data_IF_559784239599
#
_entry.id   IF_559784239599
#
_cell.length_a   1.000
_cell.length_b   1.000
_cell.length_c   1.000
_cell.angle_alpha   90.00
_cell.angle_beta   90.00
_cell.angle_gamma   90.00
#
_symmetry.space_group_name_H-M   'P 1'
#
loop_
_entity.id
_entity.type
_entity.pdbx_description
1 polymer ?
#
# COMPACT_ATOMS: atom_id res chain seq x y z
N UNK A 1 8.57 -11.05 -39.11
CA UNK A 1 8.45 -10.63 -37.88
C UNK A 1 7.81 -12.05 -36.92
N UNK A 2 9.20 -12.58 -36.87
CA UNK A 2 8.54 -13.75 -35.80
C UNK A 2 7.29 -13.35 -34.59
N UNK A 3 6.60 -14.53 -33.99
CA UNK A 3 5.84 -14.33 -33.48
C UNK A 3 6.98 -14.72 -31.82
N UNK A 4 6.13 -13.71 -30.89
CA UNK A 4 6.78 -13.20 -29.78
C UNK A 4 6.80 -14.87 -28.92
N UNK A 5 8.12 -15.50 -28.76
CA UNK A 5 8.46 -16.49 -27.99
C UNK A 5 7.71 -16.47 -26.69
N UNK A 6 6.29 -17.10 -26.04
CA UNK A 6 6.42 -16.94 -24.67
C UNK A 6 6.87 -18.50 -23.65
N UNK A 7 7.99 -17.89 -23.02
CA UNK A 7 8.68 -19.07 -22.54
C UNK A 7 7.96 -19.74 -21.61
N UNK A 8 8.11 -20.90 -21.29
CA UNK A 8 7.44 -21.38 -20.41
C UNK A 8 8.22 -22.06 -19.34
N UNK A 9 9.48 -21.70 -19.44
CA UNK A 9 10.16 -21.13 -17.83
C UNK A 9 9.74 -20.50 -16.67
N UNK A 10 8.91 -19.48 -17.32
CA UNK A 10 8.45 -18.78 -16.00
C UNK A 10 6.81 -18.66 -15.22
N UNK A 11 7.13 -20.07 -15.23
CA UNK A 11 5.64 -20.69 -14.76
C UNK A 11 6.05 -20.54 -13.10
N UNK A 12 6.31 -19.90 -12.18
CA UNK A 12 6.78 -20.16 -10.90
C UNK A 12 6.56 -18.47 -10.43
N UNK A 13 6.66 -17.67 -10.45
CA UNK A 13 6.58 -16.37 -9.81
C UNK A 13 4.91 -16.54 -9.01
N UNK A 14 4.77 -17.20 -8.22
CA UNK A 14 3.03 -16.70 -7.65
C UNK A 14 2.85 -15.24 -7.49
N UNK A 15 2.23 -14.67 -8.46
CA UNK A 15 2.09 -12.99 -8.23
C UNK A 15 1.06 -13.45 -7.05
N UNK A 16 1.82 -12.54 -5.88
CA UNK A 16 1.05 -12.63 -4.67
C UNK A 16 0.47 -11.59 -4.16
N UNK A 17 -1.24 -11.73 -4.85
CA UNK A 17 -1.77 -10.64 -4.42
C UNK A 17 -1.95 -10.44 -2.91
N UNK A 18 -2.30 -8.90 -2.25
CA UNK A 18 -2.27 -9.04 -1.17
C UNK A 18 -3.49 -8.98 -0.36
N UNK A 19 -3.60 -9.76 0.51
CA UNK A 19 -5.14 -9.70 0.75
C UNK A 19 -5.87 -8.23 0.79
N UNK A 20 -5.24 -7.42 1.05
CA UNK A 20 -5.82 -6.06 1.68
C UNK A 20 -6.04 -5.65 0.07
N UNK A 21 -5.55 -5.96 -1.40
CA UNK A 21 -5.84 -6.08 -2.52
C UNK A 21 -7.09 -6.54 -3.13
N UNK A 22 -7.48 -7.71 -2.69
CA UNK A 22 -8.73 -8.23 -2.67
C UNK A 22 -10.12 -8.16 -1.98
N UNK A 23 -9.63 -7.22 -0.78
CA UNK A 23 -10.53 -7.04 0.73
C UNK A 23 -11.24 -5.38 0.53
N UNK A 24 -10.35 -5.03 -0.01
CA UNK A 24 -10.43 -3.21 -0.59
C UNK A 24 -10.31 -3.00 -1.94
N UNK A 25 -10.30 -3.73 -2.53
CA UNK A 25 -10.63 -3.55 -4.06
C UNK A 25 -11.15 -2.50 -5.17
N UNK A 26 -12.46 -2.39 -4.20
CA UNK A 26 -13.19 -0.97 -4.94
C UNK A 26 -12.50 0.76 -4.12
N UNK A 27 -12.17 0.38 -3.31
CA UNK A 27 -11.05 1.61 -2.37
C UNK A 27 -10.09 1.91 -3.47
N UNK A 28 -9.18 0.97 -3.64
CA UNK A 28 -7.83 0.76 -3.90
C UNK A 28 -7.94 1.09 -5.65
N UNK A 29 -8.84 0.60 -6.38
CA UNK A 29 -8.96 1.07 -7.96
C UNK A 29 -9.58 2.31 -8.18
N UNK A 30 -10.39 2.81 -7.00
CA UNK A 30 -10.69 4.31 -6.75
C UNK A 30 -10.38 4.85 -7.14
N UNK A 31 -8.90 5.26 -6.21
CA UNK A 31 -7.68 5.95 -5.53
C UNK A 31 -7.21 5.74 -7.04
N UNK A 32 -6.53 4.25 -7.56
CA UNK A 32 -5.90 4.38 -8.94
C UNK A 32 -6.21 5.60 -10.11
N UNK A 33 -7.55 5.75 -10.22
CA UNK A 33 -8.41 6.40 -11.08
C UNK A 33 -8.00 7.99 -10.92
N UNK A 34 -8.12 8.50 -9.50
CA UNK A 34 -8.54 9.42 -9.18
C UNK A 34 -7.41 10.42 -9.55
N UNK A 35 -7.55 12.04 -9.93
CA UNK A 35 -6.84 12.68 -10.18
C UNK A 35 -6.02 13.37 -8.96
N UNK A 36 -5.58 12.47 -7.87
CA UNK A 36 -4.61 12.99 -6.79
C UNK A 36 -4.93 13.77 -6.05
N UNK A 37 -6.28 13.87 -5.99
CA UNK A 37 -7.15 15.72 -5.12
C UNK A 37 -5.75 15.37 -3.30
N UNK A 38 -5.86 14.22 -3.05
CA UNK A 38 -5.73 14.29 -1.70
C UNK A 38 -3.79 14.77 -1.44
N UNK A 39 -3.31 15.27 -2.76
CA UNK A 39 -1.98 15.52 -2.76
C UNK A 39 -1.23 16.51 -1.76
N UNK A 40 -2.24 17.53 -1.58
CA UNK A 40 -2.02 18.69 -0.86
C UNK A 40 -2.64 18.54 0.76
N UNK A 41 -3.10 18.00 0.98
CA UNK A 41 -3.48 17.91 2.19
C UNK A 41 -2.77 16.31 3.11
N UNK A 42 -2.03 15.70 2.31
CA UNK A 42 -1.24 14.84 3.44
C UNK A 42 0.08 15.81 3.66
N UNK A 43 0.45 15.93 4.87
CA UNK A 43 1.46 16.25 5.54
C UNK A 43 3.12 15.32 5.03
N UNK A 44 2.26 13.80 5.32
CA UNK A 44 3.79 13.35 4.71
C UNK A 44 4.44 13.54 3.06
N UNK A 45 3.13 14.03 2.21
CA UNK A 45 3.19 14.18 0.84
C UNK A 45 3.98 15.47 0.51
N UNK A 46 3.62 16.64 1.83
CA UNK A 46 4.47 18.19 1.63
C UNK A 46 5.73 18.02 2.45
N UNK A 47 6.10 17.02 3.20
CA UNK A 47 7.26 17.06 3.75
C UNK A 47 8.41 16.42 2.88
N UNK A 48 7.78 15.34 1.98
CA UNK A 48 8.78 14.64 1.34
C UNK A 48 8.52 14.56 -0.24
N UNK A 49 9.18 14.98 -1.22
CA UNK A 49 8.92 15.24 -2.60
C UNK A 49 8.89 14.16 -3.75
N UNK A 50 8.17 12.70 -3.06
CA UNK A 50 7.68 11.44 -3.37
C UNK A 50 6.74 10.77 -3.84
N UNK A 51 6.50 10.73 -5.26
CA UNK A 51 5.20 10.28 -5.19
C UNK A 51 4.81 9.46 -5.12
N UNK A 52 5.14 8.31 -4.36
CA UNK A 52 4.92 6.63 -3.41
C UNK A 52 3.96 7.59 -2.27
N UNK A 53 4.49 8.69 -1.66
CA UNK A 53 4.07 8.95 -0.36
C UNK A 53 2.71 9.80 -0.91
N UNK A 54 2.14 10.36 -2.02
CA UNK A 54 1.43 10.90 -1.92
C UNK A 54 0.11 9.76 -1.51
N UNK A 55 -1.01 10.46 -0.83
CA UNK A 55 -2.14 9.08 -0.19
C UNK A 55 -2.71 8.50 -1.19
N UNK A 56 -2.96 9.01 -2.46
CA UNK A 56 -2.77 8.03 -3.68
C UNK A 56 -2.10 7.15 -4.32
N UNK A 57 -0.41 7.58 -4.21
CA UNK A 57 0.66 6.59 -4.80
C UNK A 57 0.60 5.56 -3.65
N UNK A 58 0.29 5.76 -2.25
CA UNK A 58 0.15 4.39 -1.40
C UNK A 58 -1.18 3.42 -1.45
N UNK A 59 -2.18 3.82 -1.79
CA UNK A 59 -3.49 2.81 -2.23
C UNK A 59 -2.85 2.31 -3.54
N UNK A 60 -2.50 3.01 -5.14
CA UNK A 60 -1.82 2.51 -5.87
C UNK A 60 -0.80 1.36 -5.80
N UNK A 61 0.00 1.51 -4.63
CA UNK A 61 0.80 0.16 -4.48
C UNK A 61 0.55 -1.20 -3.90
N UNK A 62 -0.76 -1.05 -2.98
CA UNK A 62 -1.14 -1.78 -3.02
C UNK A 62 -2.09 -2.81 -3.75
N UNK A 63 -2.18 -2.23 -4.85
CA UNK A 63 -3.01 -3.14 -5.71
C UNK A 63 -2.00 -4.02 -6.79
N UNK A 64 -0.51 -3.51 -6.50
CA UNK A 64 0.69 -4.13 -7.04
C UNK A 64 1.21 -4.97 -6.62
N UNK A 65 1.18 -6.44 -7.42
CA UNK A 65 1.57 -8.01 -7.58
C UNK A 65 3.12 -8.17 -7.32
N UNK A 66 3.82 -7.03 -7.79
CA UNK A 66 4.81 -7.09 -8.10
C UNK A 66 5.79 -6.87 -6.57
N UNK A 67 7.23 -7.38 -6.56
CA UNK A 67 7.89 -7.47 -5.83
C UNK A 67 8.86 -6.41 -5.40
N UNK A 68 8.44 -4.92 -5.80
CA UNK A 68 9.64 -3.51 -5.92
C UNK A 68 10.29 -3.76 -4.48
N UNK A 69 11.51 -3.24 -4.92
CA UNK A 69 12.77 -3.22 -3.59
C UNK A 69 12.42 -2.30 -3.24
N UNK A 70 11.35 -1.01 -3.09
CA UNK A 70 10.82 0.23 -2.53
C UNK A 70 9.80 -0.10 -2.07
N UNK A 71 10.15 -0.80 -1.01
CA UNK A 71 8.18 -0.85 0.01
C UNK A 71 8.42 -0.10 0.82
N UNK A 72 8.14 1.40 1.12
CA UNK A 72 7.64 2.25 2.23
C UNK A 72 6.08 2.77 1.96
N UNK A 73 5.35 2.42 1.50
CA UNK A 73 4.35 3.53 1.42
C UNK A 73 2.94 3.57 2.05
N UNK A 74 2.33 2.35 2.77
CA UNK A 74 1.57 2.37 3.45
C UNK A 74 2.54 2.34 4.92
N UNK A 75 3.67 2.11 5.33
CA UNK A 75 4.57 2.97 6.55
C UNK A 75 4.61 4.37 6.39
N UNK A 76 4.58 5.00 5.51
CA UNK A 76 4.44 6.77 4.86
C UNK A 76 2.85 7.43 5.42
N UNK A 77 2.10 6.32 6.31
CA UNK A 77 0.57 6.93 6.52
C UNK A 77 0.78 7.40 8.20
N UNK A 78 0.65 8.13 8.57
CA UNK A 78 0.81 8.59 9.97
C UNK A 78 -0.31 8.44 10.45
N UNK A 79 -1.96 8.20 9.42
CA UNK A 79 -3.09 7.95 9.99
C UNK A 79 -3.78 9.63 10.51
N UNK A 80 -3.63 10.72 9.94
CA UNK A 80 -3.87 11.82 10.04
C UNK A 80 -5.64 12.08 9.34
N UNK A 81 -5.99 11.18 8.47
CA UNK A 81 -7.28 11.77 8.35
C UNK A 81 -7.69 12.40 7.19
N UNK A 82 -6.95 13.75 7.05
CA UNK A 82 -6.84 14.39 5.83
C UNK A 82 -7.29 13.93 4.41
N UNK A 83 -6.76 12.77 3.85
CA UNK A 83 -6.94 12.43 2.71
C UNK A 83 -8.52 11.43 2.56
N UNK A 84 -8.77 10.98 3.90
CA UNK A 84 -10.21 10.77 3.89
C UNK A 84 -11.22 12.02 4.10
N UNK A 85 -10.94 12.98 4.39
CA UNK A 85 -12.05 13.98 5.04
C UNK A 85 -12.22 14.79 3.58
N UNK A 86 -10.86 14.87 2.77
CA UNK A 86 -11.20 15.49 1.22
C UNK A 86 -11.73 14.41 0.38
N UNK A 87 -11.82 13.26 0.42
CA UNK A 87 -12.15 12.55 -0.25
C UNK A 87 -13.34 12.63 -1.39
N UNK A 88 -13.64 12.76 -2.64
CA UNK A 88 -15.07 13.54 -2.96
C UNK A 88 -15.81 12.00 -3.72
N UNK A 89 -14.94 10.57 -3.24
CA UNK A 89 -15.61 9.18 -3.21
C UNK A 89 -16.02 9.12 -2.12
N UNK A 90 -15.74 9.32 -1.09
CA UNK A 90 -15.79 8.79 0.66
C UNK A 90 -15.24 7.66 0.69
N UNK A 91 -14.28 7.71 0.01
CA UNK A 91 -13.21 6.50 0.38
C UNK A 91 -12.72 6.55 1.45
N UNK A 92 -12.28 5.09 2.47
CA UNK A 92 -11.47 5.46 3.68
C UNK A 92 -10.46 5.41 3.56
N UNK A 93 -10.24 6.34 3.08
CA UNK A 93 -8.13 6.50 2.78
C UNK A 93 -7.25 5.66 3.57
N UNK A 94 -7.40 6.67 4.51
CA UNK A 94 -6.63 6.45 5.58
C UNK A 94 -6.44 5.12 6.62
N UNK A 95 -7.84 4.53 6.67
CA UNK A 95 -8.23 3.53 7.19
C UNK A 95 -7.62 2.47 6.37
N UNK A 96 -7.56 1.97 4.83
CA UNK A 96 -7.06 1.08 4.03
C UNK A 96 -6.14 1.22 4.35
N UNK A 97 -4.96 2.21 4.15
CA UNK A 97 -3.77 2.40 4.31
C UNK A 97 -3.17 1.96 5.75
N UNK A 98 -3.87 2.10 6.95
CA UNK A 98 -3.42 1.33 8.08
C UNK A 98 -3.36 0.01 8.28
N UNK A 99 -4.70 -1.02 7.34
CA UNK A 99 -4.89 -2.12 6.91
C UNK A 99 -4.04 -3.07 6.37
N UNK A 100 -3.61 -1.91 5.52
CA UNK A 100 -2.47 -2.13 4.42
C UNK A 100 -1.27 -2.40 5.09
N UNK A 101 -0.74 -2.16 6.16
CA UNK A 101 0.73 -2.20 6.61
C UNK A 101 0.11 -3.80 7.34
N UNK A 102 -0.87 -3.96 8.04
CA UNK A 102 -1.27 -5.63 8.69
C UNK A 102 -1.31 -6.33 7.26
N UNK A 103 -1.78 -6.10 6.25
CA UNK A 103 -1.60 -6.74 5.14
C UNK A 103 -0.69 -7.32 4.48
N UNK A 104 0.85 -6.10 4.29
CA UNK A 104 2.07 -6.09 3.87
C UNK A 104 2.73 -6.67 4.86
N UNK A 105 2.58 -6.76 6.03
CA UNK A 105 3.20 -7.43 6.82
C UNK A 105 3.08 -8.87 6.93
N UNK A 106 1.19 -9.16 6.91
CA UNK A 106 1.50 -10.61 7.43
C UNK A 106 1.97 -11.21 6.00
N UNK A 107 2.14 -10.78 4.85
CA UNK A 107 2.72 -11.06 3.34
C UNK A 107 4.12 -11.49 3.79
N UNK A 108 4.72 -11.06 4.62
CA UNK A 108 6.14 -11.04 5.33
C UNK A 108 6.70 -10.00 4.31
N UNK A 109 6.03 -8.83 3.91
CA UNK A 109 6.77 -7.81 3.28
C UNK A 109 6.93 -6.70 3.81
N UNK A 110 6.66 -6.24 5.54
CA UNK A 110 7.06 -5.16 6.28
C UNK A 110 8.60 -4.79 5.90
N UNK A 111 8.66 -3.48 6.01
CA UNK A 111 9.86 -3.00 6.17
C UNK A 111 10.87 -3.62 7.61
N UNK A 112 11.93 -3.72 7.60
CA UNK A 112 13.08 -4.20 8.06
C UNK A 112 12.89 -3.73 10.02
N UNK A 113 12.72 -2.51 9.94
CA UNK A 113 12.48 -1.82 11.02
C UNK A 113 10.98 -1.76 11.52
N UNK A 114 9.83 -2.27 10.97
CA UNK A 114 8.62 -2.72 11.62
C UNK A 114 8.35 -4.17 11.85
N UNK A 115 9.49 -5.36 11.24
CA UNK A 115 9.64 -6.30 11.54
C UNK A 115 10.51 -6.38 13.06
N UNK A 116 11.42 -5.31 12.85
CA UNK A 116 12.38 -5.37 14.42
C UNK A 116 11.16 -4.79 15.27
N UNK A 117 10.79 -4.07 15.36
CA UNK A 117 10.06 -3.29 16.30
C UNK A 117 8.70 -4.89 17.29
N UNK A 118 7.88 -5.13 15.75
CA UNK A 118 7.14 -6.27 16.23
C UNK A 118 7.85 -7.15 16.73
N UNK A 119 9.40 -7.92 17.22
CA UNK A 119 10.02 -8.68 17.32
C UNK A 119 10.39 -8.24 18.52
N UNK A 120 10.97 -7.14 19.42
CA UNK A 120 10.93 -6.47 20.28
C UNK A 120 9.70 -6.25 21.20
N UNK A 121 8.92 -5.98 20.51
CA UNK A 121 7.43 -6.01 21.63
C UNK A 121 6.25 -6.66 20.65
N UNK A 122 6.17 -7.84 20.85
CA UNK A 122 5.39 -8.85 20.34
C UNK A 122 4.05 -8.67 21.21
N UNK A 123 3.46 -7.68 22.20
CA UNK A 123 2.33 -7.08 22.86
C UNK A 123 1.97 -6.22 22.06
N UNK A 124 2.30 -5.63 20.93
CA UNK A 124 2.01 -4.45 19.90
C UNK A 124 1.14 -4.91 19.06
N UNK A 125 1.45 -6.23 19.08
CA UNK A 125 0.88 -6.72 17.43
C UNK A 125 -0.58 -6.86 18.06
N UNK A 126 -0.47 -7.67 19.28
CA UNK A 126 -2.07 -8.00 19.86
C UNK A 126 -3.04 -7.29 20.19
N UNK A 127 -2.58 -6.34 20.11
CA UNK A 127 -3.64 -5.00 20.47
C UNK A 127 -4.15 -4.11 18.90
N UNK A 128 -3.68 -4.92 17.69
CA UNK A 128 -3.87 -4.48 16.74
C UNK A 128 -4.76 -4.82 15.92
N UNK A 129 -5.23 -6.58 16.12
CA UNK A 129 -5.85 -7.38 15.75
C UNK A 129 -7.28 -7.07 16.42
#
# INVERSE_FOLDING_TARGET
MPPYDVNPGKVAQRRLELPIARERRMELETCAYCPRLCRAVCPVSNAEPREALIPWGKMTSLLSTEASEIRLEPWGCTGCGACTELCRHDNPVAEVLIEGRASVFAAGRAPEAAVRIAQEHPGRLLRQA
#
